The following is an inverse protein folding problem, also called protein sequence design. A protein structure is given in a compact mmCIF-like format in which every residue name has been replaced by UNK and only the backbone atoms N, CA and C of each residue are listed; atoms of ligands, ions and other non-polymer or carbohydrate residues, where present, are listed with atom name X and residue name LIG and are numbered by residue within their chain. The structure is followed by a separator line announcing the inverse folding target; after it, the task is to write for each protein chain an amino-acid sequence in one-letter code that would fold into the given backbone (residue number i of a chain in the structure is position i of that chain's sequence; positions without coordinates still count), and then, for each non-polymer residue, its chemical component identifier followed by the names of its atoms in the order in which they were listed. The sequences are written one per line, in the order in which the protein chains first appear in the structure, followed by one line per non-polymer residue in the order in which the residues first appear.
data_IF_312654865187
#
_entry.id   IF_312654865187
#
_cell.length_a   1.000
_cell.length_b   1.000
_cell.length_c   1.000
_cell.angle_alpha   90.00
_cell.angle_beta   90.00
_cell.angle_gamma   90.00
#
_symmetry.space_group_name_H-M   'P 1'
#
loop_
_entity.id
_entity.type
_entity.pdbx_description
1 polymer ?
#
# COMPACT_ATOMS: atom_id res chain seq x y z
N UNK A 1 9.82 -4.22 18.85
CA UNK A 1 9.60 -4.71 17.68
C UNK A 1 7.89 -4.92 17.64
N UNK A 2 6.82 -4.41 18.02
CA UNK A 2 5.46 -4.24 17.27
C UNK A 2 5.58 -2.67 16.34
N UNK A 3 6.31 -1.74 16.96
CA UNK A 3 6.50 -0.03 16.06
C UNK A 3 7.10 -0.61 14.51
N UNK A 4 8.26 -1.43 14.40
CA UNK A 4 9.06 -1.75 13.75
C UNK A 4 7.96 -2.50 12.34
N UNK A 5 7.42 -3.43 13.10
CA UNK A 5 6.36 -3.99 12.54
C UNK A 5 5.39 -3.25 11.67
N UNK A 6 4.63 -2.20 12.38
CA UNK A 6 3.45 -1.27 11.71
C UNK A 6 4.73 -0.03 10.79
N UNK A 7 6.03 0.51 10.86
CA UNK A 7 6.80 0.75 10.26
C UNK A 7 6.76 0.14 8.99
N UNK A 8 6.99 -0.96 8.95
CA UNK A 8 7.39 -1.77 7.92
C UNK A 8 5.92 -2.37 6.90
N UNK A 9 4.87 -2.45 7.13
CA UNK A 9 3.46 -2.30 7.09
C UNK A 9 3.57 -0.54 5.71
N UNK A 10 3.77 0.06 7.00
CA UNK A 10 3.76 1.52 6.35
C UNK A 10 3.96 1.76 4.97
N UNK A 11 5.76 1.39 5.14
CA UNK A 11 6.44 1.49 4.05
C UNK A 11 5.87 0.93 2.54
N UNK A 12 5.52 -0.49 3.11
CA UNK A 12 5.25 -1.20 2.12
C UNK A 12 3.99 -1.25 1.24
N UNK A 13 3.08 -0.55 2.08
CA UNK A 13 1.74 0.12 1.66
C UNK A 13 1.51 1.52 1.29
N UNK A 14 2.99 2.09 1.72
CA UNK A 14 3.49 3.62 0.91
C UNK A 14 3.68 3.08 -0.85
N UNK A 15 4.91 2.22 -0.85
CA UNK A 15 5.02 2.08 -2.44
C UNK A 15 4.07 1.15 -3.87
N UNK A 16 3.44 0.58 -2.81
CA UNK A 16 2.20 -0.50 -3.26
C UNK A 16 1.94 0.17 -4.72
N UNK A 17 1.41 1.18 -4.73
CA UNK A 17 0.83 1.71 -5.71
C UNK A 17 1.28 2.19 -7.03
N UNK A 18 3.09 2.53 -6.63
CA UNK A 18 3.64 2.68 -7.76
C UNK A 18 4.16 1.35 -8.10
N UNK A 19 4.34 0.18 -7.09
CA UNK A 19 4.59 -1.36 -8.04
C UNK A 19 3.40 -1.82 -8.59
N UNK A 20 2.71 -1.45 -8.13
CA UNK A 20 0.73 -1.68 -8.84
C UNK A 20 1.05 -1.11 -10.51
N UNK A 21 1.28 0.29 -10.30
CA UNK A 21 1.21 0.92 -11.46
C UNK A 21 2.47 0.24 -12.81
N UNK A 22 3.18 -0.18 -12.25
CA UNK A 22 4.64 -0.66 -12.81
C UNK A 22 3.79 -2.71 -13.66
N UNK A 23 3.46 -2.67 -12.64
CA UNK A 23 3.03 -4.38 -12.69
C UNK A 23 2.45 -3.92 -14.07
N UNK A 24 0.66 -3.11 -13.98
CA UNK A 24 -0.43 -3.00 -14.70
C UNK A 24 0.23 -2.65 -16.47
N UNK A 25 1.28 -1.39 -16.26
CA UNK A 25 1.41 -0.59 -17.45
C UNK A 25 2.82 -0.66 -17.80
N UNK A 26 3.56 -2.06 -17.50
CA UNK A 26 5.16 -2.20 -17.48
C UNK A 26 4.98 -3.41 -18.91
N UNK A 27 4.96 -3.63 -19.50
CA UNK A 27 4.41 -4.26 -20.56
C UNK A 27 3.40 -4.40 -21.23
N UNK A 28 3.14 -3.91 -21.93
CA UNK A 28 1.97 -3.50 -23.59
C UNK A 28 1.14 -5.07 -23.78
N UNK A 29 1.84 -5.71 -23.46
CA UNK A 29 1.22 -7.66 -23.86
C UNK A 29 0.06 -7.82 -22.79
N UNK A 30 0.69 -7.26 -21.36
CA UNK A 30 0.04 -8.11 -20.07
C UNK A 30 -0.92 -6.41 -19.86
N UNK A 31 -0.82 -5.33 -20.44
CA UNK A 31 -1.70 -4.47 -20.44
C UNK A 31 -2.96 -4.89 -21.16
N UNK A 32 -2.96 -5.21 -21.73
CA UNK A 32 -3.70 -5.59 -23.36
C UNK A 32 -4.61 -6.69 -22.47
N UNK A 33 -3.57 -7.89 -21.87
CA UNK A 33 -4.47 -8.81 -20.97
C UNK A 33 -5.16 -8.61 -20.27
N UNK A 34 -4.57 -8.23 -19.05
CA UNK A 34 -5.43 -7.21 -17.79
C UNK A 34 -6.52 -6.46 -18.13
N UNK A 35 -6.50 -5.33 -19.32
CA UNK A 35 -8.08 -4.92 -19.56
C UNK A 35 -9.10 -6.00 -20.01
N UNK A 36 -7.96 -6.98 -20.85
CA UNK A 36 -9.16 -8.10 -21.49
C UNK A 36 -9.99 -9.08 -20.64
N UNK A 37 -9.26 -9.13 -19.87
CA UNK A 37 -9.18 -10.81 -18.96
C UNK A 37 -10.57 -10.94 -18.40
N UNK A 38 -10.53 -11.85 -17.16
CA UNK A 38 -11.36 -11.93 -16.40
C UNK A 38 -11.82 -11.11 -15.22
N UNK A 39 -12.52 -10.88 -14.69
CA UNK A 39 -12.79 -10.15 -13.27
C UNK A 39 -11.64 -10.96 -12.42
N UNK A 40 -11.40 -10.29 -11.58
CA UNK A 40 -11.39 -9.01 -10.99
C UNK A 40 -10.14 -8.22 -12.23
N UNK A 41 -9.59 -9.02 -12.75
CA UNK A 41 -8.29 -7.84 -13.32
C UNK A 41 -8.50 -6.84 -14.61
N UNK A 42 -9.93 -7.47 -15.10
CA UNK A 42 -9.96 -6.51 -16.34
C UNK A 42 -10.51 -5.05 -15.64
N UNK A 43 -10.96 -4.94 -14.25
CA UNK A 43 -11.04 -3.73 -13.44
C UNK A 43 -9.61 -2.87 -13.35
N UNK A 44 -8.56 -3.66 -13.10
CA UNK A 44 -7.58 -3.24 -12.91
C UNK A 44 -7.15 -1.63 -14.01
N UNK A 45 -7.44 -2.10 -15.12
CA UNK A 45 -7.01 -0.74 -16.06
C UNK A 45 -7.80 0.01 -15.89
N UNK A 46 -8.76 0.05 -14.78
CA UNK A 46 -9.86 1.29 -14.79
C UNK A 46 -9.08 2.23 -14.10
N UNK A 47 -9.23 3.55 -14.59
CA UNK A 47 -8.31 4.75 -13.92
C UNK A 47 -9.33 4.96 -12.44
N UNK A 48 -11.09 4.55 -12.36
CA UNK A 48 -11.37 4.91 -11.22
C UNK A 48 -11.13 3.81 -9.91
N UNK A 49 -11.20 2.84 -10.51
CA UNK A 49 -10.23 1.50 -9.37
C UNK A 49 -8.67 1.41 -8.90
N UNK A 50 -8.20 2.12 -10.04
CA UNK A 50 -6.65 2.36 -9.65
C UNK A 50 -6.55 3.65 -8.76
N UNK A 51 -7.62 4.33 -9.07
CA UNK A 51 -7.31 5.78 -7.75
C UNK A 51 -7.76 5.35 -6.59
N UNK A 52 -8.42 4.38 -6.35
CA UNK A 52 -9.83 4.17 -4.84
C UNK A 52 -8.49 3.33 -4.23
N UNK A 53 -7.99 2.65 -5.36
CA UNK A 53 -7.21 0.81 -4.73
C UNK A 53 -5.91 2.01 -3.88
N UNK A 54 -4.83 3.56 -4.83
CA UNK A 54 -4.39 4.03 -4.63
C UNK A 54 -4.78 4.81 -3.39
N UNK A 55 -5.67 5.32 -3.13
CA UNK A 55 -6.18 6.20 -2.05
C UNK A 55 -6.09 5.01 -0.98
N UNK A 56 -6.56 3.93 -1.14
CA UNK A 56 -6.82 2.82 0.39
C UNK A 56 -5.29 2.34 0.53
N UNK A 57 -3.68 2.26 0.08
CA UNK A 57 -3.37 2.23 0.08
C UNK A 57 -2.18 3.20 0.63
N UNK A 58 -2.72 4.34 0.42
CA UNK A 58 -1.91 5.85 1.52
C UNK A 58 -2.74 5.90 2.36
N UNK A 59 -4.16 5.60 2.80
CA UNK A 59 -4.55 6.23 3.94
C UNK A 59 -4.14 4.47 5.03
N UNK A 60 -3.90 3.19 4.31
CA UNK A 60 -3.11 2.39 5.25
C UNK A 60 -2.00 2.72 5.57
N UNK A 61 -0.64 3.22 4.40
CA UNK A 61 -0.02 3.73 5.54
C UNK A 61 0.33 4.71 6.47
N UNK A 62 -0.46 5.82 6.29
CA UNK A 62 -0.79 6.65 7.42
C UNK A 62 -1.13 6.24 8.55
N UNK A 63 -2.53 5.10 8.39
CA UNK A 63 -2.52 4.75 9.80
C UNK A 63 -1.67 3.90 10.33
N UNK A 64 -1.38 3.52 9.41
CA UNK A 64 0.55 2.14 10.14
C UNK A 64 1.58 2.73 10.64
N UNK A 65 1.77 4.32 10.09
CA UNK A 65 2.46 5.32 10.27
C UNK A 65 2.38 5.93 11.70
N UNK A 66 0.92 6.20 12.25
CA UNK A 66 0.35 6.61 13.62
C UNK A 66 0.36 5.53 14.39
N UNK A 67 0.18 4.79 14.07
CA UNK A 67 0.36 3.36 15.11
C UNK A 67 1.31 3.14 15.37
N UNK A 68 2.80 3.02 14.57
CA UNK A 68 3.77 2.88 14.90
C UNK A 68 4.50 3.79 15.56
N UNK A 69 4.67 5.18 15.46
CA UNK A 69 4.58 6.08 16.47
C UNK A 69 4.06 6.32 17.71
N UNK A 70 2.95 6.04 17.57
CA UNK A 70 2.24 5.78 19.12
C UNK A 70 3.19 4.45 19.75
N UNK A 71 3.26 3.15 19.08
CA UNK A 71 3.97 2.08 20.15
C UNK A 71 5.31 2.38 20.01
N UNK A 72 6.03 3.27 19.47
CA UNK A 72 7.41 4.13 19.90
C UNK A 72 7.44 4.80 21.15
N UNK A 73 6.31 5.46 20.73
CA UNK A 73 5.94 6.25 22.22
C UNK A 73 5.96 5.77 23.42
N UNK A 74 5.17 4.67 23.21
CA UNK A 74 4.65 3.84 24.71
C UNK A 74 5.86 2.98 25.27
N UNK A 75 6.49 2.65 24.30
CA UNK A 75 7.90 1.79 24.45
C UNK A 75 8.89 2.88 25.01
N UNK A 76 9.33 3.62 24.63
CA UNK A 76 10.41 5.37 25.78
C UNK A 76 9.37 5.39 26.69
N UNK A 77 8.30 5.51 26.88
CA UNK A 77 7.81 6.24 28.10
C UNK A 77 8.01 4.85 29.36
N UNK A 78 8.33 3.71 29.20
CA UNK A 78 7.97 2.78 29.74
C UNK A 78 9.65 2.31 30.55
N UNK A 79 10.57 2.46 29.27
CA UNK A 79 11.90 2.32 29.74
C UNK A 79 12.33 3.79 30.48
N UNK A 80 11.90 4.74 30.90
CA UNK A 80 12.21 6.06 31.44
C UNK A 80 11.78 6.36 32.74
N UNK A 81 11.00 5.28 33.56
CA UNK A 81 10.65 4.95 34.41
C UNK A 81 11.65 3.78 35.07
#
# INVERSE_FOLDING_TARGET
MLSSLFLGISFLSFISPFLLYWFIHGDDERYVWIISGPYPFSHFGSGPFQLWMGIGFLLMSLLSAVISLIFSKLHKKAEGY
#
